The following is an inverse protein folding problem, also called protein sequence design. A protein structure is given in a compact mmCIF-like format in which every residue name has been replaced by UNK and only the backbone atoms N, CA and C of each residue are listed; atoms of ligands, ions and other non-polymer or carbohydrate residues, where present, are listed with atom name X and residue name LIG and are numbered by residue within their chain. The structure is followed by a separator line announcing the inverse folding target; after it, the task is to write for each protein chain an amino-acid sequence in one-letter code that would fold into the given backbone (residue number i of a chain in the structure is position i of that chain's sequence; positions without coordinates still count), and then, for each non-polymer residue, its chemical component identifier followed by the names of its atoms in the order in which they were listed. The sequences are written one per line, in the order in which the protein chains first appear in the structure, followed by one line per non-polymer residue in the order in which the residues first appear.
data_IF_812748392032
#
_entry.id   IF_812748392032
#
_cell.length_a   1.000
_cell.length_b   1.000
_cell.length_c   1.000
_cell.angle_alpha   90.00
_cell.angle_beta   90.00
_cell.angle_gamma   90.00
#
_symmetry.space_group_name_H-M   'P 1'
#
loop_
_entity.id
_entity.type
_entity.pdbx_description
1 polymer ?
#
# COMPACT_ATOMS: atom_id res chain seq x y z
N UNK A 1 -5.21 18.61 21.63
CA UNK A 1 -5.76 17.32 21.28
C UNK A 1 -4.85 16.76 19.70
N UNK A 2 -4.73 15.06 20.39
CA UNK A 2 -3.87 14.66 19.75
C UNK A 2 -4.70 14.23 18.27
N UNK A 3 -4.41 14.82 17.10
CA UNK A 3 -4.79 14.43 15.97
C UNK A 3 -4.73 13.18 15.52
N UNK A 4 -5.61 12.00 15.96
CA UNK A 4 -5.78 10.56 15.88
C UNK A 4 -5.92 10.26 14.01
N UNK A 5 -4.77 10.04 13.71
CA UNK A 5 -4.60 9.57 11.88
C UNK A 5 -5.79 8.28 12.01
N UNK A 6 -6.48 9.12 10.82
CA UNK A 6 -7.77 7.78 10.69
C UNK A 6 -7.50 7.40 9.35
N UNK A 7 -7.28 5.76 9.39
CA UNK A 7 -7.21 5.35 8.08
C UNK A 7 -8.37 4.35 7.87
N UNK A 8 -8.93 4.30 6.73
CA UNK A 8 -10.09 3.97 5.97
C UNK A 8 -9.44 2.53 5.64
N UNK A 9 -10.11 1.27 5.68
CA UNK A 9 -9.79 -0.01 5.20
C UNK A 9 -10.61 -0.85 4.74
N UNK A 10 -11.02 -1.14 3.64
CA UNK A 10 -12.01 -2.24 3.48
C UNK A 10 -11.99 -3.72 4.45
N UNK A 11 -12.61 -4.62 4.56
CA UNK A 11 -12.75 -5.96 5.02
C UNK A 11 -12.78 -6.90 4.25
N UNK A 12 -12.28 -7.71 4.52
CA UNK A 12 -11.70 -8.57 5.68
C UNK A 12 -9.87 -7.43 6.32
N UNK A 13 -9.67 -7.31 7.25
CA UNK A 13 -8.07 -6.39 7.67
C UNK A 13 -7.34 -7.72 8.08
N UNK A 14 -6.18 -7.72 7.75
CA UNK A 14 -5.37 -8.51 7.97
C UNK A 14 -4.48 -8.67 9.01
N UNK A 15 -4.11 -9.08 10.04
CA UNK A 15 -3.69 -8.87 11.61
C UNK A 15 -3.03 -7.80 11.58
N UNK A 16 -1.62 -8.04 9.99
CA UNK A 16 -0.43 -7.41 10.66
C UNK A 16 -0.63 -5.90 10.31
N UNK A 17 -1.55 -5.31 8.87
CA UNK A 17 -1.95 -3.96 8.94
C UNK A 17 -2.84 -3.63 10.11
N UNK A 18 -3.26 -4.65 10.97
CA UNK A 18 -4.24 -3.89 12.32
C UNK A 18 -2.93 -3.82 13.72
N UNK A 19 -2.54 -4.85 13.57
CA UNK A 19 -0.88 -4.01 14.11
C UNK A 19 0.13 -2.99 13.82
N UNK A 20 0.31 -3.00 12.68
CA UNK A 20 1.17 -1.95 12.56
C UNK A 20 0.52 -0.61 12.79
N UNK A 21 -1.19 -0.40 12.81
CA UNK A 21 -1.77 0.55 12.87
C UNK A 21 -2.02 1.32 14.44
N UNK A 22 -2.04 0.07 15.04
CA UNK A 22 -2.48 -0.10 16.59
C UNK A 22 -1.02 1.05 17.18
N UNK A 23 0.63 0.05 16.47
CA UNK A 23 1.54 0.60 17.17
C UNK A 23 2.22 2.06 16.75
N UNK A 24 1.29 2.18 15.23
CA UNK A 24 0.98 3.67 15.37
C UNK A 24 0.10 5.01 15.73
N UNK A 25 -0.41 4.40 16.15
CA UNK A 25 -1.43 5.04 16.87
C UNK A 25 -2.45 5.82 16.15
N UNK A 26 -2.67 4.77 15.11
CA UNK A 26 -3.91 5.13 14.00
C UNK A 26 -5.10 4.31 14.25
N UNK A 27 -6.26 4.82 14.15
CA UNK A 27 -7.66 4.28 13.93
C UNK A 27 -7.60 3.63 12.75
N UNK A 28 -8.06 2.17 12.06
CA UNK A 28 -8.44 2.04 11.16
C UNK A 28 -10.28 2.04 11.37
N UNK A 29 -10.79 2.70 10.31
CA UNK A 29 -12.35 2.57 10.22
C UNK A 29 -12.74 1.47 9.09
N UNK A 30 -13.54 1.03 9.00
CA UNK A 30 -14.05 0.23 7.72
C UNK A 30 -14.43 1.29 6.51
N UNK A 31 -13.70 0.66 5.69
CA UNK A 31 -14.21 1.50 4.52
C UNK A 31 -15.78 1.73 4.21
N UNK A 32 -16.17 1.08 4.75
CA UNK A 32 -18.06 1.49 3.91
C UNK A 32 -18.05 2.81 4.86
N UNK A 33 -17.75 3.65 6.04
CA UNK A 33 -17.99 4.39 6.60
C UNK A 33 -17.26 5.55 6.30
N UNK A 34 -16.14 5.46 5.30
CA UNK A 34 -15.10 6.66 4.80
C UNK A 34 -16.57 7.60 3.86
N UNK A 35 -15.68 8.91 4.31
CA UNK A 35 -16.36 10.02 3.79
C UNK A 35 -16.03 9.84 2.14
N UNK A 36 -17.31 10.31 1.24
CA UNK A 36 -16.48 10.57 -0.09
C UNK A 36 -15.78 10.85 -0.67
N UNK A 37 -14.33 10.59 -0.91
CA UNK A 37 -12.93 11.47 -1.63
C UNK A 37 -11.82 11.06 -0.73
N UNK A 38 -12.23 10.17 0.53
CA UNK A 38 -11.11 10.05 1.04
C UNK A 38 -10.57 8.56 0.80
N UNK A 39 -9.34 8.71 1.12
CA UNK A 39 -7.99 7.59 0.76
C UNK A 39 -8.32 6.44 1.28
N UNK A 40 -9.16 5.19 1.07
CA UNK A 40 -9.09 4.23 1.33
C UNK A 40 -8.57 2.88 0.97
N UNK A 41 -8.03 2.59 2.00
CA UNK A 41 -6.95 1.35 1.74
C UNK A 41 -7.34 0.22 1.59
N UNK A 42 -6.82 -1.26 1.18
CA UNK A 42 -7.42 -2.28 0.97
C UNK A 42 -6.82 -3.30 2.72
N UNK A 43 -8.03 -3.59 3.12
CA UNK A 43 -7.29 -4.46 4.49
C UNK A 43 -6.89 -5.43 4.39
N UNK A 44 -6.49 -6.27 2.73
CA UNK A 44 -5.63 -7.54 2.70
C UNK A 44 -4.55 -7.35 2.10
N UNK A 45 -4.43 -6.09 1.49
CA UNK A 45 -2.98 -6.08 1.10
C UNK A 45 -2.34 -4.49 1.45
N UNK A 46 -3.24 -3.67 2.18
CA UNK A 46 -2.52 -2.55 2.78
C UNK A 46 -2.25 -1.28 1.38
N UNK A 47 -3.26 -1.23 0.44
CA UNK A 47 -2.72 -0.13 -0.61
C UNK A 47 -3.96 0.33 -0.63
N UNK A 48 -3.89 1.51 -1.17
CA UNK A 48 -4.97 2.45 -1.49
C UNK A 48 -5.87 1.92 -2.86
N UNK A 49 -7.05 1.61 -2.58
CA UNK A 49 -8.13 1.06 -3.41
C UNK A 49 -8.75 2.10 -4.15
N UNK A 50 -8.70 1.59 -5.86
CA UNK A 50 -9.06 2.69 -6.74
C UNK A 50 -8.67 4.35 -6.96
N UNK A 51 -7.21 4.16 -5.85
CA UNK A 51 -6.49 5.78 -6.22
C UNK A 51 -5.48 5.04 -7.60
N UNK A 52 -5.31 6.04 -8.54
CA UNK A 52 -3.68 5.93 -9.51
C UNK A 52 -2.60 6.25 -8.78
N UNK A 53 -1.96 4.82 -9.01
CA UNK A 53 -0.66 4.75 -8.07
C UNK A 53 0.45 5.38 -8.82
N UNK A 54 0.19 6.32 -9.74
CA UNK A 54 1.12 7.11 -10.45
C UNK A 54 2.05 7.52 -9.83
N UNK A 55 1.97 7.82 -8.37
CA UNK A 55 2.40 9.01 -7.45
C UNK A 55 3.02 7.79 -6.21
N UNK A 56 3.04 6.93 -6.16
CA UNK A 56 3.76 6.09 -4.89
C UNK A 56 5.00 6.34 -5.02
N UNK A 57 5.62 7.09 -4.03
CA UNK A 57 7.09 6.79 -3.67
C UNK A 57 6.99 5.54 -2.33
N UNK A 58 7.71 4.69 -2.78
CA UNK A 58 7.93 3.71 -1.93
C UNK A 58 9.44 3.46 -1.63
N UNK A 59 9.78 3.39 0.03
CA UNK A 59 10.99 3.09 0.13
C UNK A 59 11.58 1.59 0.51
N UNK A 60 12.32 1.03 -0.27
CA UNK A 60 13.07 -0.29 0.27
C UNK A 60 12.62 -0.89 1.05
N UNK A 61 12.65 -0.90 2.09
CA UNK A 61 11.47 -1.70 3.05
C UNK A 61 10.09 -1.32 2.97
N UNK A 62 9.26 -1.08 2.16
CA UNK A 62 7.97 -0.87 2.03
C UNK A 62 8.25 -1.83 0.68
N UNK A 63 8.80 -1.29 -0.69
CA UNK A 63 9.21 -2.87 -1.12
C UNK A 63 9.04 -3.99 -0.78
N UNK A 64 10.23 -4.99 -0.02
CA UNK A 64 10.20 -5.69 0.53
C UNK A 64 8.47 -6.13 1.05
N UNK A 65 7.93 -5.38 1.68
CA UNK A 65 6.52 -5.56 1.99
C UNK A 65 5.19 -5.96 0.95
N UNK A 66 5.61 -4.90 -0.33
CA UNK A 66 4.67 -5.01 -1.19
C UNK A 66 4.21 -6.66 -1.48
N UNK A 67 2.81 -6.91 -1.48
CA UNK A 67 2.64 -8.27 -2.66
C UNK A 67 2.47 -7.29 -4.61
N UNK A 68 2.16 -8.57 -4.87
CA UNK A 68 2.83 -8.86 -6.64
C UNK A 68 1.82 -7.66 -7.26
N UNK A 69 0.39 -7.35 -6.38
CA UNK A 69 -0.32 -6.43 -7.01
C UNK A 69 0.26 -4.97 -6.77
N UNK A 70 0.79 -4.82 -6.18
CA UNK A 70 1.40 -3.23 -5.29
C UNK A 70 2.68 -3.47 -6.21
N UNK A 71 3.91 -3.81 -6.73
CA UNK A 71 4.65 -3.97 -6.79
C UNK A 71 4.56 -3.89 -8.38
N UNK A 72 3.38 -4.65 -9.21
CA UNK A 72 3.28 -4.37 -10.64
C UNK A 72 2.48 -3.00 -10.95
N UNK A 73 1.86 -2.21 -9.29
CA UNK A 73 1.31 -0.91 -10.12
C UNK A 73 2.44 -0.18 -9.82
N UNK A 74 3.27 -0.24 -8.74
CA UNK A 74 4.19 0.79 -8.41
C UNK A 74 5.08 0.78 -9.59
N UNK A 75 5.62 -0.59 -10.17
CA UNK A 75 6.53 -0.37 -11.45
C UNK A 75 6.02 0.14 -12.94
N UNK A 76 4.48 -0.04 -13.14
CA UNK A 76 3.72 0.29 -13.94
C UNK A 76 3.32 2.34 -14.02
N UNK A 77 3.57 2.21 -12.68
CA UNK A 77 3.38 3.60 -12.11
C UNK A 77 5.03 4.71 -12.69
N UNK A 78 5.76 3.69 -12.79
CA UNK A 78 7.40 3.92 -13.25
C UNK A 78 7.47 3.77 -14.65
N UNK A 79 6.49 3.38 -15.84
CA UNK A 79 6.68 3.08 -17.14
C UNK A 79 7.01 1.73 -16.85
N UNK A 80 7.29 0.69 -15.88
CA UNK A 80 8.15 -0.66 -15.96
C UNK A 80 6.58 -1.43 -16.51
N UNK A 81 7.13 -1.92 -17.65
CA UNK A 81 6.66 -3.45 -17.71
C UNK A 81 6.61 -4.74 -17.11
N UNK A 82 6.05 -5.10 -16.17
CA UNK A 82 5.90 -5.84 -15.16
C UNK A 82 5.56 -7.55 -16.30
N UNK A 83 6.56 -8.56 -16.45
CA UNK A 83 5.98 -10.24 -16.47
C UNK A 83 5.00 -10.25 -15.94
N UNK A 84 4.01 -10.72 -16.50
CA UNK A 84 2.65 -11.43 -15.78
C UNK A 84 2.98 -12.82 -15.11
N UNK A 85 4.13 -13.15 -14.97
CA UNK A 85 4.52 -14.79 -14.36
C UNK A 85 5.45 -13.83 -13.37
N UNK A 86 5.97 -13.19 -13.65
CA UNK A 86 7.13 -12.74 -12.47
C UNK A 86 6.60 -12.66 -11.34
N UNK A 87 7.69 -13.36 -10.05
CA UNK A 87 7.54 -13.35 -8.54
C UNK A 87 7.64 -12.02 -7.92
N UNK A 88 7.01 -12.27 -6.92
CA UNK A 88 7.00 -10.79 -5.75
C UNK A 88 8.50 -10.83 -5.68
N UNK A 89 9.60 -11.39 -5.64
CA UNK A 89 10.66 -11.37 -5.55
C UNK A 89 11.68 -10.72 -6.81
N UNK A 90 11.41 -11.13 -8.01
CA UNK A 90 11.57 -10.34 -8.79
C UNK A 90 10.80 -9.03 -9.34
N UNK A 91 9.76 -8.84 -8.82
CA UNK A 91 8.93 -7.79 -9.00
C UNK A 91 9.17 -6.49 -7.59
N UNK A 92 9.74 -6.69 -6.40
CA UNK A 92 10.67 -6.70 -5.89
C UNK A 92 11.89 -6.19 -5.96
N UNK A 93 12.71 -6.76 -6.63
CA UNK A 93 13.99 -6.41 -7.38
C UNK A 93 13.83 -5.27 -8.31
N UNK A 94 13.43 -5.69 -9.43
CA UNK A 94 12.42 -4.17 -9.97
C UNK A 94 12.02 -3.21 -9.52
N UNK A 95 11.59 -2.94 -8.42
CA UNK A 95 11.20 -2.01 -7.85
C UNK A 95 12.12 -1.38 -7.47
N UNK A 96 12.79 -1.61 -6.38
CA UNK A 96 14.17 -1.56 -5.46
C UNK A 96 14.94 -0.44 -6.05
N UNK A 97 15.40 0.12 -7.34
CA UNK A 97 15.54 0.84 -8.54
C UNK A 97 14.71 2.31 -8.13
N UNK A 98 13.81 2.17 -8.04
CA UNK A 98 12.96 2.95 -7.78
C UNK A 98 12.47 3.61 -6.72
N UNK A 99 12.94 2.54 -5.53
CA UNK A 99 12.72 3.14 -4.02
C UNK A 99 13.33 4.67 -3.67
N UNK A 100 12.54 5.65 -3.17
CA UNK A 100 13.17 6.49 -2.37
C UNK A 100 14.81 6.42 -1.62
N UNK A 101 15.52 6.74 -1.65
CA UNK A 101 16.77 6.77 -0.41
C UNK A 101 15.83 7.22 0.80
N UNK A 102 16.05 6.72 1.88
CA UNK A 102 15.62 6.46 3.07
C UNK A 102 16.37 7.65 3.55
#
# INVERSE_FOLDING_TARGET
MTDRKIVYATHPLRAELKAEANKAGVKIIDAAFAPAGERIMDGQTGLPVGEDVSGITATASQIGRMNKAALIAFLAAKGVETPNDATNAQLAGLALPFAEQD
#
